data_IF_144701972397
#
_entry.id   IF_144701972397
#
_cell.length_a   1.000
_cell.length_b   1.000
_cell.length_c   1.000
_cell.angle_alpha   90.00
_cell.angle_beta   90.00
_cell.angle_gamma   90.00
#
_symmetry.space_group_name_H-M   'P 1'
#
loop_
_entity.id
_entity.type
_entity.pdbx_description
1 polymer ?
#
# COMPACT_ATOMS: atom_id res chain seq x y z
N UNK A 1 -25.97 -12.19 4.01
CA UNK A 1 -24.33 -11.64 3.46
C UNK A 1 -23.01 -12.35 4.36
N UNK A 2 -22.48 -12.93 4.22
CA UNK A 2 -21.41 -13.35 5.20
C UNK A 2 -20.65 -12.21 5.62
N UNK A 3 -20.36 -12.54 7.17
CA UNK A 3 -19.10 -11.34 7.41
C UNK A 3 -18.08 -11.23 6.90
N UNK A 4 -18.09 -9.80 6.35
CA UNK A 4 -16.83 -9.60 5.81
C UNK A 4 -17.20 -9.63 4.26
N UNK A 5 -18.31 -9.63 3.81
CA UNK A 5 -19.04 -9.60 2.28
C UNK A 5 -19.03 -7.88 1.83
N UNK A 6 -18.65 -7.17 0.32
CA UNK A 6 -19.36 -6.57 -0.13
C UNK A 6 -20.36 -5.94 0.48
N UNK A 7 -20.76 -4.87 0.09
CA UNK A 7 -22.21 -4.52 0.63
C UNK A 7 -22.16 -4.05 -0.94
N UNK A 8 -24.23 -3.74 -1.36
CA UNK A 8 -24.00 -3.77 -2.88
C UNK A 8 -24.06 -2.00 -3.39
N UNK A 9 -23.60 -1.45 -2.41
CA UNK A 9 -23.23 -0.35 -2.86
C UNK A 9 -21.44 -0.51 -3.38
N UNK A 10 -20.40 -0.63 -1.84
CA UNK A 10 -19.37 -1.21 -2.20
C UNK A 10 -18.95 -2.04 -3.37
N UNK A 11 -20.04 -2.89 -4.08
CA UNK A 11 -19.87 -3.54 -5.15
C UNK A 11 -19.95 -2.70 -6.37
N UNK A 12 -20.96 -1.68 -6.13
CA UNK A 12 -21.43 -1.18 -7.63
C UNK A 12 -19.90 0.23 -7.49
N UNK A 13 -19.49 0.78 -6.84
CA UNK A 13 -17.98 1.15 -6.78
C UNK A 13 -17.08 0.06 -7.39
N UNK A 14 -17.08 -1.18 -7.45
CA UNK A 14 -15.73 -2.06 -7.19
C UNK A 14 -16.00 -2.71 -9.00
N UNK A 15 -16.91 -2.75 -8.95
CA UNK A 15 -17.34 -3.69 -10.22
C UNK A 15 -17.27 -3.01 -11.80
N UNK A 16 -17.16 -1.57 -11.94
CA UNK A 16 -16.84 -0.95 -13.12
C UNK A 16 -15.31 -0.99 -13.18
N UNK A 17 -14.53 -0.98 -12.38
CA UNK A 17 -13.36 -1.59 -12.88
C UNK A 17 -12.61 -2.67 -12.90
N UNK A 18 -13.15 -4.19 -12.49
CA UNK A 18 -13.15 -5.21 -12.62
C UNK A 18 -12.76 -5.77 -14.24
N UNK A 19 -11.75 -6.48 -14.37
CA UNK A 19 -11.72 -6.93 -15.95
C UNK A 19 -12.75 -7.56 -16.66
N UNK A 20 -13.39 -7.79 -17.72
CA UNK A 20 -14.21 -8.61 -18.27
C UNK A 20 -14.39 -9.62 -17.90
N UNK A 21 -15.32 -10.16 -18.17
CA UNK A 21 -15.85 -11.29 -17.79
C UNK A 21 -16.21 -11.98 -19.36
N UNK A 22 -14.82 -12.63 -19.65
CA UNK A 22 -14.11 -13.65 -20.63
C UNK A 22 -12.85 -13.00 -21.45
N UNK A 23 -11.99 -14.15 -21.83
CA UNK A 23 -11.09 -14.36 -22.32
C UNK A 23 -10.28 -15.35 -22.53
N UNK A 24 -9.13 -15.16 -23.31
CA UNK A 24 -8.57 -16.61 -23.96
C UNK A 24 -8.26 -17.69 -22.93
N UNK A 25 -9.42 -18.58 -22.54
CA UNK A 25 -9.06 -19.66 -21.74
C UNK A 25 -9.83 -20.34 -20.67
N UNK A 26 -11.57 -19.68 -21.10
CA UNK A 26 -12.33 -19.58 -20.41
C UNK A 26 -13.41 -18.80 -19.87
N UNK A 27 -14.72 -18.99 -19.38
CA UNK A 27 -15.67 -18.24 -18.27
C UNK A 27 -14.85 -18.37 -16.96
N UNK A 28 -14.82 -16.88 -16.83
CA UNK A 28 -14.32 -16.59 -15.30
C UNK A 28 -15.36 -16.58 -14.73
N UNK A 29 -15.68 -17.31 -13.24
CA UNK A 29 -16.34 -17.69 -12.10
C UNK A 29 -16.76 -16.39 -11.63
N UNK A 30 -17.77 -15.57 -10.80
CA UNK A 30 -18.65 -14.69 -10.71
C UNK A 30 -17.26 -13.64 -10.29
N UNK A 31 -17.04 -12.96 -10.06
CA UNK A 31 -16.09 -11.90 -9.62
C UNK A 31 -16.62 -11.20 -8.38
N UNK A 32 -17.89 -11.05 -8.13
CA UNK A 32 -18.41 -10.67 -6.62
C UNK A 32 -18.05 -11.76 -5.36
N UNK A 33 -18.58 -13.06 -5.71
CA UNK A 33 -18.23 -14.13 -5.15
C UNK A 33 -16.72 -14.54 -5.02
N UNK A 34 -15.81 -14.62 -6.07
CA UNK A 34 -14.73 -14.52 -5.75
C UNK A 34 -13.57 -13.24 -5.06
N UNK A 35 -14.19 -12.36 -5.20
CA UNK A 35 -13.38 -10.90 -4.79
C UNK A 35 -14.13 -11.30 -3.46
N UNK A 36 -15.30 -11.22 -3.01
CA UNK A 36 -15.90 -11.50 -1.69
C UNK A 36 -15.05 -12.82 -1.08
N UNK A 37 -14.54 -13.91 -1.43
CA UNK A 37 -13.83 -15.05 -0.92
C UNK A 37 -12.26 -14.71 -0.50
N UNK A 38 -12.37 -13.57 -1.70
CA UNK A 38 -10.62 -13.25 -1.01
C UNK A 38 -10.36 -11.73 0.12
N UNK A 39 -11.27 -11.05 0.63
CA UNK A 39 -11.32 -9.83 1.11
C UNK A 39 -11.65 -10.80 2.42
N UNK A 40 -12.61 -11.82 2.33
CA UNK A 40 -12.90 -12.74 3.66
C UNK A 40 -11.68 -12.99 4.03
N UNK A 41 -10.98 -13.56 3.54
CA UNK A 41 -9.51 -14.17 3.87
C UNK A 41 -8.52 -13.06 4.11
N UNK A 42 -8.32 -11.80 3.52
CA UNK A 42 -7.76 -11.23 3.97
C UNK A 42 -8.46 -10.21 5.33
N UNK A 43 -9.48 -10.03 5.29
CA UNK A 43 -10.02 -9.70 6.77
C UNK A 43 -9.72 -10.44 8.04
N UNK A 44 -9.97 -11.86 7.80
CA UNK A 44 -9.70 -13.35 8.56
C UNK A 44 -8.22 -14.10 9.11
N UNK A 45 -7.14 -13.77 7.67
CA UNK A 45 -6.12 -14.25 8.04
C UNK A 45 -6.12 -16.17 8.23
N UNK A 46 -7.31 -16.35 7.49
CA UNK A 46 -7.39 -17.71 7.06
C UNK A 46 -6.65 -18.47 6.43
N UNK A 47 -5.93 -19.73 6.59
CA UNK A 47 -5.50 -20.28 5.09
C UNK A 47 -6.80 -20.79 4.01
N UNK A 48 -5.94 -20.47 2.99
CA UNK A 48 -6.74 -20.38 1.50
C UNK A 48 -7.97 -21.84 1.63
N UNK A 49 -7.26 -22.77 2.07
CA UNK A 49 -8.02 -23.93 1.94
C UNK A 49 -8.89 -24.31 3.09
N UNK A 50 -8.70 -23.10 3.79
CA UNK A 50 -10.10 -22.81 5.08
C UNK A 50 -10.82 -22.18 4.48
N UNK A 51 -11.04 -21.53 3.11
CA UNK A 51 -12.39 -20.59 3.05
C UNK A 51 -13.64 -21.25 2.89
N UNK A 52 -14.62 -20.27 3.54
CA UNK A 52 -15.58 -21.27 3.75
C UNK A 52 -16.35 -21.46 2.43
N UNK A 53 -17.52 -22.45 1.93
CA UNK A 53 -17.87 -23.14 1.03
C UNK A 53 -18.45 -22.10 0.02
N UNK A 54 -19.25 -21.43 0.63
CA UNK A 54 -20.20 -20.35 -0.05
C UNK A 54 -19.29 -19.64 -1.39
N UNK A 55 -17.85 -19.54 -1.02
CA UNK A 55 -17.39 -18.38 -1.94
C UNK A 55 -16.95 -19.57 -2.67
N UNK A 56 -17.01 -20.88 -3.11
CA UNK A 56 -16.87 -21.34 -4.33
C UNK A 56 -15.46 -22.21 -3.53
N UNK A 57 -14.88 -22.74 -5.01
CA UNK A 57 -13.38 -23.44 -4.76
C UNK A 57 -12.52 -22.59 -4.01
N UNK A 58 -11.84 -22.83 -2.91
CA UNK A 58 -10.56 -22.20 -2.86
C UNK A 58 -9.54 -22.13 -3.32
N UNK A 59 -9.03 -22.94 -4.30
CA UNK A 59 -8.14 -22.96 -5.80
C UNK A 59 -8.13 -21.69 -6.70
N UNK A 60 -9.51 -21.48 -7.25
CA UNK A 60 -10.02 -20.81 -7.80
C UNK A 60 -9.88 -19.42 -7.44
N UNK A 61 -10.45 -19.20 -6.03
CA UNK A 61 -10.19 -17.84 -5.50
C UNK A 61 -8.87 -17.47 -5.24
N UNK A 62 -7.81 -18.73 -5.18
CA UNK A 62 -6.28 -18.31 -4.66
C UNK A 62 -5.64 -17.76 -5.82
N UNK A 63 -5.81 -18.85 -6.77
CA UNK A 63 -5.48 -18.33 -8.74
C UNK A 63 -5.76 -17.10 -8.95
N UNK A 64 -6.93 -16.70 -8.68
CA UNK A 64 -7.08 -15.16 -8.71
C UNK A 64 -6.41 -14.20 -8.04
N UNK A 65 -6.23 -14.30 -6.84
CA UNK A 65 -5.85 -13.51 -6.61
C UNK A 65 -4.34 -13.42 -6.40
N UNK A 66 -3.26 -14.53 -6.59
CA UNK A 66 -2.23 -14.64 -7.02
C UNK A 66 -2.02 -14.40 -8.99
N UNK A 67 -3.41 -14.37 -9.38
CA UNK A 67 -2.61 -13.83 -10.64
C UNK A 67 -2.91 -12.28 -10.76
N UNK A 68 -3.93 -11.70 -9.87
CA UNK A 68 -4.41 -10.33 -10.23
C UNK A 68 -3.27 -9.55 -9.49
N UNK A 69 -2.78 -9.83 -8.36
CA UNK A 69 -1.13 -9.98 -7.77
C UNK A 69 0.53 -10.01 -8.29
N UNK A 70 0.07 -10.91 -9.35
CA UNK A 70 1.32 -10.54 -10.56
C UNK A 70 1.14 -10.04 -11.48
N UNK A 71 0.06 -9.40 -11.89
CA UNK A 71 0.31 -8.59 -12.97
C UNK A 71 -0.88 -7.44 -13.19
N UNK A 72 -0.15 -7.35 -12.24
CA UNK A 72 -0.77 -5.75 -11.03
C UNK A 72 -2.49 -5.37 -11.21
N UNK A 73 -3.33 -5.81 -11.64
CA UNK A 73 -4.71 -5.76 -11.67
C UNK A 73 -5.04 -4.95 -10.47
N UNK A 74 -4.60 -5.69 -9.19
CA UNK A 74 -5.20 -5.05 -8.02
C UNK A 74 -4.71 -3.54 -7.56
N UNK A 75 -3.73 -3.09 -8.37
CA UNK A 75 -2.69 -1.99 -8.28
C UNK A 75 -3.91 -1.06 -9.35
N UNK A 76 -4.39 -1.65 -10.17
CA UNK A 76 -5.04 -0.60 -11.67
C UNK A 76 -6.48 -0.76 -11.06
N UNK A 77 -7.13 -1.71 -10.26
CA UNK A 77 -8.10 -1.64 -9.48
C UNK A 77 -8.22 -0.29 -8.58
N UNK A 78 -7.10 -0.42 -7.69
CA UNK A 78 -6.96 0.71 -6.48
C UNK A 78 -6.63 1.98 -7.07
N UNK A 79 -6.02 2.32 -8.40
CA UNK A 79 -5.63 3.39 -9.05
C UNK A 79 -7.14 3.98 -9.79
N UNK A 80 -8.04 3.19 -10.20
CA UNK A 80 -9.35 3.41 -10.60
C UNK A 80 -10.46 3.72 -9.68
N UNK A 81 -10.45 3.13 -8.32
CA UNK A 81 -10.92 3.53 -7.20
C UNK A 81 -10.62 5.10 -6.82
N UNK A 82 -9.19 4.98 -6.37
CA UNK A 82 -8.80 6.31 -6.34
C UNK A 82 -9.18 7.62 -7.48
N UNK A 83 -8.99 7.11 -8.36
CA UNK A 83 -9.65 7.99 -10.04
C UNK A 83 -11.00 8.71 -9.51
N UNK A 84 -11.96 7.79 -9.00
CA UNK A 84 -13.16 8.45 -8.80
C UNK A 84 -13.36 8.89 -7.62
N UNK A 85 -12.52 8.67 -6.43
CA UNK A 85 -12.81 9.65 -5.56
C UNK A 85 -12.04 10.57 -6.36
N UNK A 86 -10.70 11.27 -6.52
CA UNK A 86 -10.34 12.38 -6.71
C UNK A 86 -11.39 13.12 -8.10
N UNK A 87 -12.43 12.41 -8.62
CA UNK A 87 -13.13 13.26 -9.34
C UNK A 87 -14.15 13.53 -8.69
N UNK A 88 -14.23 12.96 -8.00
CA UNK A 88 -15.88 13.26 -6.57
C UNK A 88 -15.08 14.47 -5.33
N UNK A 89 -13.86 14.32 -5.47
CA UNK A 89 -13.19 15.66 -4.29
C UNK A 89 -13.10 15.02 -3.26
N UNK A 90 -13.34 13.92 -3.06
CA UNK A 90 -12.79 13.17 -2.08
C UNK A 90 -11.76 12.48 -1.61
N UNK A 91 -10.85 12.77 -2.44
CA UNK A 91 -9.32 13.04 -1.73
C UNK A 91 -8.54 13.88 -0.47
N UNK A 92 -8.43 13.95 0.06
CA UNK A 92 -7.66 15.26 0.40
C UNK A 92 -6.32 15.11 0.53
N UNK A 93 -5.66 15.94 -0.94
CA UNK A 93 -4.41 16.07 -0.93
C UNK A 93 -3.57 17.28 -0.18
N UNK A 94 -4.03 18.17 0.84
CA UNK A 94 -3.49 19.28 1.26
C UNK A 94 -2.88 18.51 2.46
N UNK A 95 -2.92 17.37 2.89
CA UNK A 95 -1.87 16.59 3.30
C UNK A 95 -2.03 14.84 3.65
N UNK A 96 -0.70 14.56 2.98
CA UNK A 96 -0.70 13.36 2.91
C UNK A 96 0.50 12.75 3.95
N UNK A 97 0.39 11.80 4.87
CA UNK A 97 1.24 11.41 5.68
C UNK A 97 1.88 10.08 5.20
N UNK A 98 3.29 10.22 5.31
CA UNK A 98 3.93 9.17 4.77
C UNK A 98 4.36 8.68 6.50
N UNK A 99 4.30 7.19 6.39
CA UNK A 99 4.77 6.34 7.40
C UNK A 99 4.87 4.78 6.90
N UNK A 100 5.63 3.93 7.73
CA UNK A 100 5.92 2.63 7.38
C UNK A 100 5.60 1.87 8.73
N UNK A 101 4.91 1.09 8.75
CA UNK A 101 4.84 -0.47 9.79
C UNK A 101 5.78 -1.90 9.30
N UNK A 102 5.82 -2.55 10.64
CA UNK A 102 6.28 -3.54 10.37
C UNK A 102 5.12 -5.13 10.76
N UNK A 103 5.34 -5.70 10.19
CA UNK A 103 4.23 -6.84 9.39
C UNK A 103 5.17 -8.44 9.91
N UNK A 104 4.53 -8.88 11.05
CA UNK A 104 5.64 -10.48 11.53
C UNK A 104 5.28 -11.30 10.44
N UNK A 105 6.30 -11.64 9.73
CA UNK A 105 6.23 -13.01 9.20
C UNK A 105 5.68 -14.59 10.12
N UNK A 106 4.98 -14.93 9.08
CA UNK A 106 4.55 -16.34 9.97
C UNK A 106 5.76 -17.44 9.32
N UNK A 107 6.59 -18.14 10.17
CA UNK A 107 7.12 -19.12 9.38
C UNK A 107 6.80 -19.83 7.95
N UNK A 108 5.68 -19.76 7.57
CA UNK A 108 4.98 -20.32 6.44
C UNK A 108 5.13 -19.41 5.39
N UNK A 109 5.47 -18.24 5.91
CA UNK A 109 5.83 -17.54 4.76
C UNK A 109 6.77 -17.88 4.00
N UNK A 110 7.83 -18.50 4.66
CA UNK A 110 9.33 -18.89 4.97
C UNK A 110 9.69 -20.11 3.27
N UNK A 111 10.34 -20.16 2.64
CA UNK A 111 10.38 -20.80 1.94
C UNK A 111 10.11 -20.88 0.48
N UNK A 112 9.96 -19.71 0.18
CA UNK A 112 9.13 -19.48 -1.45
C UNK A 112 10.80 -20.52 -2.25
N UNK A 113 10.19 -21.35 -3.61
CA UNK A 113 10.98 -21.68 -4.38
C UNK A 113 12.29 -20.03 -4.94
N UNK A 114 13.17 -20.72 -5.19
CA UNK A 114 14.56 -19.78 -5.24
C UNK A 114 14.59 -19.46 -6.95
N UNK A 115 13.35 -20.00 -8.19
CA UNK A 115 13.04 -20.08 -9.07
C UNK A 115 12.35 -18.77 -9.38
N UNK A 116 13.18 -17.70 -10.48
CA UNK A 116 12.27 -16.53 -10.72
C UNK A 116 10.73 -16.71 -10.87
N UNK A 117 9.51 -16.06 -10.21
CA UNK A 117 8.07 -16.47 -10.31
C UNK A 117 8.03 -15.78 -11.79
N UNK A 118 7.18 -16.53 -12.53
CA UNK A 118 6.20 -16.43 -14.01
C UNK A 118 4.80 -15.42 -13.50
N UNK A 119 4.26 -14.44 -14.15
CA UNK A 119 2.96 -14.23 -14.31
C UNK A 119 2.20 -15.23 -14.99
N UNK A 120 1.22 -16.06 -14.48
CA UNK A 120 0.31 -16.99 -14.75
C UNK A 120 0.18 -16.55 -16.34
N UNK A 121 0.21 -17.54 -16.72
CA UNK A 121 -0.06 -17.39 -19.02
C UNK A 121 0.87 -16.62 -19.83
N UNK A 122 2.44 -16.22 -19.18
CA UNK A 122 3.05 -14.69 -19.48
C UNK A 122 4.04 -15.68 -19.27
N UNK A 123 5.17 -15.14 -20.62
CA UNK A 123 6.65 -15.23 -20.49
C UNK A 123 7.34 -13.75 -18.84
N UNK A 124 6.66 -13.40 -18.58
CA UNK A 124 6.97 -11.94 -17.77
C UNK A 124 6.99 -11.83 -16.08
N UNK A 125 8.13 -11.40 -15.67
CA UNK A 125 7.81 -11.71 -13.93
C UNK A 125 6.83 -10.47 -13.37
N UNK A 126 6.14 -11.01 -12.04
CA UNK A 126 5.59 -10.63 -11.60
C UNK A 126 6.15 -8.82 -11.05
N UNK A 127 4.61 -7.58 -11.51
CA UNK A 127 4.77 -6.62 -11.35
C UNK A 127 5.91 -5.82 -10.16
N UNK A 128 5.66 -6.55 -8.81
CA UNK A 128 6.11 -6.23 -7.49
C UNK A 128 7.05 -7.39 -7.07
N UNK A 129 7.68 -7.72 -8.48
CA UNK A 129 8.67 -9.09 -7.97
C UNK A 129 9.50 -8.71 -6.82
N UNK A 130 10.48 -9.21 -5.94
CA UNK A 130 11.76 -8.78 -5.26
C UNK A 130 12.22 -10.18 -5.38
N UNK A 131 14.03 -10.08 -5.38
CA UNK A 131 14.21 -11.63 -4.78
C UNK A 131 14.42 -11.89 -3.32
N UNK A 132 14.47 -10.87 -1.97
CA UNK A 132 14.57 -11.18 -1.45
C UNK A 132 13.16 -11.43 -0.80
N UNK A 133 12.04 -11.65 -1.54
CA UNK A 133 10.79 -11.53 -1.22
C UNK A 133 10.11 -10.82 -0.04
N UNK A 134 10.60 -9.27 0.26
CA UNK A 134 10.45 -8.30 0.90
C UNK A 134 10.72 -9.04 2.27
N UNK A 135 11.52 -9.82 2.61
CA UNK A 135 11.31 -10.71 4.01
C UNK A 135 12.95 -10.71 4.72
N UNK A 136 13.29 -10.61 5.94
CA UNK A 136 14.48 -9.85 6.32
C UNK A 136 14.27 -10.02 8.32
N UNK A 137 15.61 -10.44 8.81
CA UNK A 137 15.71 -10.47 9.91
C UNK A 137 15.88 -9.08 10.62
N UNK A 138 15.02 -8.37 11.96
CA UNK A 138 14.71 -7.68 12.60
C UNK A 138 14.65 -8.34 14.11
N UNK A 139 14.61 -7.06 15.10
CA UNK A 139 14.63 -7.28 16.36
C UNK A 139 13.56 -8.40 16.78
N UNK A 140 12.69 -8.56 16.22
CA UNK A 140 11.34 -8.96 16.30
C UNK A 140 11.33 -10.14 15.28
N UNK A 141 12.39 -10.66 15.04
CA UNK A 141 12.24 -12.06 14.06
C UNK A 141 12.40 -11.87 12.65
N UNK A 142 11.73 -12.44 11.67
CA UNK A 142 11.36 -12.61 10.08
C UNK A 142 10.34 -11.51 10.21
N UNK A 143 10.72 -10.29 9.57
CA UNK A 143 9.54 -9.31 9.50
C UNK A 143 9.66 -9.14 7.77
N UNK A 144 8.55 -8.03 7.20
CA UNK A 144 9.03 -7.01 6.04
C UNK A 144 8.44 -5.63 6.71
N UNK A 145 8.43 -4.78 6.26
CA UNK A 145 8.04 -3.60 6.30
C UNK A 145 7.06 -3.10 5.06
N UNK A 146 5.72 -2.66 5.31
CA UNK A 146 4.84 -1.44 4.78
C UNK A 146 4.93 -0.38 4.57
N UNK A 147 5.32 0.14 3.75
CA UNK A 147 5.64 1.93 3.49
C UNK A 147 4.97 2.21 3.18
N UNK A 148 3.74 3.40 3.15
CA UNK A 148 2.58 4.14 2.87
C UNK A 148 2.75 5.39 3.07
N UNK A 149 1.57 5.88 1.85
CA UNK A 149 1.27 7.36 2.03
C UNK A 149 -0.36 7.47 2.43
N UNK A 150 -0.76 7.90 3.18
CA UNK A 150 -2.05 7.95 3.37
C UNK A 150 -2.78 9.46 3.19
N UNK A 151 -3.51 9.69 2.94
CA UNK A 151 -4.43 10.61 3.11
C UNK A 151 -5.19 10.92 4.43
N UNK A 152 -5.97 12.21 4.84
CA UNK A 152 -6.92 12.68 5.57
C UNK A 152 -7.76 11.98 5.82
N UNK A 153 -8.44 11.08 5.14
CA UNK A 153 -9.57 10.55 5.18
C UNK A 153 -9.07 8.90 6.13
N UNK A 154 -7.81 8.65 6.04
CA UNK A 154 -7.42 7.07 6.44
C UNK A 154 -7.16 6.11 5.27
N UNK A 155 -7.03 6.63 4.16
CA UNK A 155 -6.61 5.78 2.73
C UNK A 155 -5.48 5.95 2.66
N UNK A 156 -4.68 4.46 2.18
CA UNK A 156 -3.51 4.83 1.44
C UNK A 156 -3.40 5.08 -0.20
N UNK A 157 -2.89 6.38 -0.33
CA UNK A 157 -2.77 6.46 -1.33
C UNK A 157 -1.35 5.66 -2.35
N UNK A 158 -0.61 5.24 -2.05
CA UNK A 158 0.28 4.55 -2.31
C UNK A 158 1.01 3.47 -1.28
N UNK A 159 1.84 2.25 -1.80
CA UNK A 159 2.17 1.29 -0.83
C UNK A 159 3.60 0.72 -1.60
N UNK A 160 4.39 0.74 -0.45
CA UNK A 160 5.61 0.02 -1.08
C UNK A 160 6.18 -1.53 0.08
N UNK A 161 6.34 -2.33 -0.27
CA UNK A 161 7.20 -3.49 0.15
C UNK A 161 8.45 -3.72 0.10
N UNK A 162 9.26 -3.74 1.55
CA UNK A 162 10.38 -4.05 1.44
C UNK A 162 10.96 -5.11 2.68
N UNK A 163 12.41 -5.69 2.88
CA UNK A 163 12.75 -6.48 3.99
C UNK A 163 12.70 -5.84 5.30
N UNK A 164 12.48 -6.28 6.38
CA UNK A 164 12.35 -5.49 7.64
C UNK A 164 12.96 -5.49 8.33
N UNK A 165 14.56 -4.95 7.94
CA UNK A 165 15.61 -4.42 8.75
C UNK A 165 15.89 -3.17 7.58
N UNK A 166 15.31 -3.03 6.50
CA UNK A 166 15.51 -1.84 5.82
C UNK A 166 15.30 -0.57 6.98
N UNK A 167 15.89 0.40 6.46
CA UNK A 167 15.38 1.79 7.03
C UNK A 167 14.48 2.71 6.46
N UNK A 168 13.51 3.61 7.22
CA UNK A 168 12.33 4.37 6.38
C UNK A 168 12.77 4.94 5.44
N UNK A 169 13.61 5.92 6.49
CA UNK A 169 13.92 7.59 5.75
C UNK A 169 14.48 7.45 4.10
N UNK A 170 14.67 6.10 3.68
CA UNK A 170 15.26 5.83 1.75
C UNK A 170 14.32 6.20 1.71
N UNK A 171 13.11 5.37 2.22
CA UNK A 171 11.92 4.82 1.21
C UNK A 171 10.68 5.92 0.82
N UNK A 172 10.90 6.63 1.77
CA UNK A 172 9.85 8.01 1.54
C UNK A 172 9.66 8.78 -0.04
N UNK A 173 11.04 8.56 -0.73
CA UNK A 173 11.07 8.53 -2.30
C UNK A 173 10.61 7.70 -2.90
N UNK A 174 10.59 6.53 -2.80
CA UNK A 174 9.80 5.34 -3.36
C UNK A 174 8.03 5.48 -3.07
N UNK A 175 7.88 5.60 -2.11
CA UNK A 175 6.27 5.71 -1.47
C UNK A 175 5.77 7.03 -2.42
N UNK A 176 6.14 8.32 -2.39
CA UNK A 176 5.71 9.18 -2.93
C UNK A 176 5.90 8.72 -4.39
N UNK A 177 6.63 8.86 -4.91
CA UNK A 177 6.99 8.18 -6.60
C UNK A 177 5.62 7.48 -6.96
N UNK A 178 4.84 6.42 -6.26
CA UNK A 178 4.37 5.37 -6.31
C UNK A 178 2.53 6.45 -6.80
N UNK A 179 2.66 7.86 -6.00
CA UNK A 179 1.20 8.39 -5.88
C UNK A 179 1.25 8.45 -7.67
N UNK A 180 0.37 8.09 -8.20
CA UNK A 180 -0.68 8.66 -9.21
C UNK A 180 -2.14 8.45 -9.24
N UNK A 181 -2.36 9.08 -9.08
CA UNK A 181 -4.35 9.04 -9.34
C UNK A 181 -4.25 9.61 -10.87
N UNK A 182 -4.97 8.56 -11.36
CA UNK A 182 -5.27 9.25 -13.31
C UNK A 182 -6.50 9.84 -13.40
N UNK A 183 -6.91 10.40 -13.99
CA UNK A 183 -7.92 11.51 -13.99
C UNK A 183 -8.79 11.30 -15.18
N UNK A 184 -10.12 11.02 -14.61
CA UNK A 184 -11.38 10.03 -16.12
C UNK A 184 -11.28 11.14 -16.98
N UNK A 185 -11.82 12.54 -16.54
CA UNK A 185 -11.73 13.43 -18.03
C UNK A 185 -10.64 13.77 -18.77
N UNK A 186 -9.74 12.92 -18.63
CA UNK A 186 -8.03 13.79 -18.96
C UNK A 186 -7.46 14.20 -18.34
N UNK A 187 -5.95 14.27 -19.00
CA UNK A 187 -5.06 15.19 -18.74
C UNK A 187 -3.83 14.26 -17.98
N UNK A 188 -2.95 14.85 -17.34
CA UNK A 188 -2.13 14.16 -17.03
C UNK A 188 -2.00 13.50 -15.32
N UNK A 189 -2.04 12.48 -14.95
CA UNK A 189 -2.08 11.65 -13.49
C UNK A 189 -2.01 12.76 -11.90
N UNK A 190 -2.56 13.01 -11.06
CA UNK A 190 -1.87 13.77 -10.36
C UNK A 190 -1.51 12.68 -9.38
N UNK A 191 0.34 12.94 -9.35
CA UNK A 191 1.29 12.49 -8.69
C UNK A 191 2.00 13.02 -7.36
N UNK A 192 1.32 14.56 -7.28
CA UNK A 192 1.46 15.26 -6.16
C UNK A 192 1.15 15.90 -5.08
N UNK A 193 1.25 15.23 -3.99
CA UNK A 193 0.37 15.88 -2.29
C UNK A 193 0.88 17.94 -2.30
N UNK A 194 0.26 18.38 -1.74
CA UNK A 194 0.70 19.50 -1.95
C UNK A 194 0.91 19.58 -0.35
N UNK A 195 0.95 18.97 0.34
CA UNK A 195 1.96 19.19 1.57
C UNK A 195 1.99 17.56 2.47
N UNK A 196 3.73 17.43 2.85
CA UNK A 196 3.21 15.96 3.72
C UNK A 196 4.03 16.27 4.78
N UNK A 197 3.37 15.00 5.29
CA UNK A 197 4.09 15.11 7.07
C UNK A 197 4.74 13.72 7.28
N UNK A 198 5.37 13.52 8.04
CA UNK A 198 6.31 12.78 8.74
C UNK A 198 7.15 12.84 9.82
N UNK A 199 7.33 11.11 10.05
CA UNK A 199 7.90 11.78 11.48
C UNK A 199 9.33 11.99 11.07
N UNK A 200 10.70 12.34 12.47
CA UNK A 200 11.86 12.68 12.17
C UNK A 200 12.74 12.37 11.40
N UNK A 201 12.64 10.68 11.33
CA UNK A 201 13.22 9.87 11.06
C UNK A 201 13.63 10.03 9.49
N UNK A 202 12.55 10.97 8.48
CA UNK A 202 12.52 10.91 7.37
C UNK A 202 13.15 12.71 6.92
N UNK A 203 13.85 13.40 7.78
CA UNK A 203 14.24 14.42 8.14
C UNK A 203 15.86 14.51 7.00
N UNK A 204 16.34 13.85 6.39
CA UNK A 204 17.28 13.39 5.53
C UNK A 204 17.75 14.17 4.73
N UNK A 205 19.12 14.82 4.40
CA UNK A 205 18.94 16.06 3.26
C UNK A 205 18.35 15.39 1.94
N UNK A 206 18.72 14.17 1.59
CA UNK A 206 18.13 13.21 0.20
C UNK A 206 16.44 13.60 0.07
N UNK A 207 15.91 13.07 1.25
CA UNK A 207 14.10 13.64 1.45
C UNK A 207 14.03 15.18 0.82
N UNK A 208 14.37 15.79 1.88
CA UNK A 208 14.51 17.41 1.67
C UNK A 208 14.79 18.02 0.16
N UNK A 209 15.43 17.44 -0.43
CA UNK A 209 16.26 17.72 -1.32
C UNK A 209 15.40 17.47 -2.51
N UNK A 210 14.23 16.16 -2.53
CA UNK A 210 13.05 15.65 -3.38
C UNK A 210 12.04 16.54 -3.24
N UNK A 211 11.91 16.59 -1.99
CA UNK A 211 10.46 17.40 -1.43
C UNK A 211 10.44 18.80 -2.14
N UNK A 212 11.71 20.07 -2.02
CA UNK A 212 11.93 20.99 -2.77
C UNK A 212 11.88 21.16 -4.20
N UNK A 213 12.99 20.51 -4.92
CA UNK A 213 12.64 19.80 -5.94
C UNK A 213 10.90 19.69 -7.35
N UNK A 214 10.44 18.73 -6.08
CA UNK A 214 9.10 18.84 -6.53
C UNK A 214 8.16 19.74 -5.87
N UNK A 215 8.49 20.58 -4.76
CA UNK A 215 7.46 22.12 -4.53
C UNK A 215 6.61 21.60 -3.62
N UNK A 216 7.03 20.04 -2.84
CA UNK A 216 6.17 19.71 -2.46
C UNK A 216 6.73 20.28 -0.71
N UNK A 217 5.26 21.37 -0.49
CA UNK A 217 5.63 21.11 1.52
C UNK A 217 5.52 20.42 2.21
N UNK A 218 6.23 20.83 3.27
CA UNK A 218 6.47 19.55 4.49
C UNK A 218 6.52 19.64 6.30
N UNK A 219 5.91 18.97 6.65
CA UNK A 219 5.87 18.78 8.11
C UNK A 219 6.35 17.93 8.79
N UNK A 220 8.09 17.79 8.71
CA UNK A 220 8.86 16.76 9.07
C UNK A 220 9.75 17.55 10.33
N UNK A 221 9.66 16.75 11.27
CA UNK A 221 10.98 17.50 12.37
C UNK A 221 12.15 17.22 12.06
N UNK A 222 13.38 18.50 12.46
CA UNK A 222 14.55 18.21 12.61
C UNK A 222 15.36 17.53 14.06
N UNK A 223 15.32 16.62 13.74
CA UNK A 223 16.32 15.84 14.99
C UNK A 223 16.97 16.82 15.90
N UNK A 224 17.04 16.64 17.46
CA UNK A 224 18.14 17.31 18.20
C UNK A 224 20.13 17.88 17.52
N UNK A 225 19.77 16.94 17.47
CA UNK A 225 21.19 16.28 17.23
C UNK A 225 21.77 17.32 15.52
N UNK A 226 20.55 17.36 14.69
CA UNK A 226 20.91 18.00 13.06
C UNK A 226 20.89 19.31 12.94
N UNK A 227 19.50 19.73 14.23
CA UNK A 227 19.42 21.25 14.89
C UNK A 227 20.85 21.54 15.71
N UNK A 228 21.50 21.04 16.27
CA UNK A 228 23.10 21.53 16.93
C UNK A 228 24.24 21.29 16.03
N UNK A 229 23.86 20.40 14.93
CA UNK A 229 24.92 20.63 14.48
C UNK A 229 24.85 21.63 13.13
N UNK A 230 23.30 21.97 12.54
CA UNK A 230 23.30 22.88 11.66
C UNK A 230 23.97 24.19 12.30
N UNK A 231 23.61 24.52 14.09
CA UNK A 231 23.90 26.00 14.13
C UNK A 231 25.31 26.24 14.38
N UNK A 232 25.93 24.71 14.88
CA UNK A 232 27.39 24.49 15.21
C UNK A 232 28.19 25.70 13.69
N UNK A 233 27.89 24.57 12.19
CA UNK A 233 28.02 25.04 11.05
C UNK A 233 27.75 26.70 10.80
N UNK A 234 26.90 27.25 11.55
CA UNK A 234 26.78 28.63 11.23
C UNK A 234 25.82 29.38 10.27
N UNK A 235 26.48 30.00 9.43
CA UNK A 235 26.07 30.21 7.73
C UNK A 235 25.83 28.97 6.65
N UNK A 236 27.38 28.22 7.07
CA UNK A 236 26.90 27.02 6.22
C UNK A 236 26.20 25.85 6.80
N UNK A 237 25.49 26.16 8.13
CA UNK A 237 24.13 24.98 8.61
C UNK A 237 23.09 25.28 7.59
N UNK A 238 22.84 26.18 6.88
CA UNK A 238 21.50 26.73 6.02
C UNK A 238 20.63 26.95 7.00
N UNK A 239 19.16 26.99 6.38
CA UNK A 239 18.44 28.07 7.22
C UNK A 239 17.63 26.84 7.95
N UNK A 240 17.04 26.98 9.07
CA UNK A 240 16.45 26.36 9.85
C UNK A 240 14.98 25.65 9.17
N UNK A 241 14.15 24.76 9.61
CA UNK A 241 13.42 24.04 9.34
C UNK A 241 12.14 24.66 9.45
N UNK A 242 11.05 24.99 8.95
CA UNK A 242 10.04 25.68 9.35
C UNK A 242 8.98 24.27 10.09
N UNK A 243 8.55 24.44 11.24
CA UNK A 243 7.75 23.84 11.83
C UNK A 243 6.49 23.98 12.68
N UNK A 244 5.40 23.41 11.56
CA UNK A 244 3.93 23.84 12.29
C UNK A 244 3.11 22.71 12.91
N UNK A 245 2.97 23.33 14.12
CA UNK A 245 2.33 22.41 15.38
C UNK A 245 1.38 21.62 14.81
N UNK A 246 0.63 22.54 14.42
CA UNK A 246 -1.00 22.41 14.21
C UNK A 246 -1.03 20.88 12.89
N UNK A 247 -0.51 21.81 11.61
CA UNK A 247 -0.09 20.78 10.61
C UNK A 247 0.28 19.33 11.35
N UNK A 248 1.65 18.97 12.23
CA UNK A 248 2.34 18.14 12.51
C UNK A 248 1.37 17.20 13.47
N UNK A 249 0.00 17.96 14.08
CA UNK A 249 -0.46 17.12 14.66
C UNK A 249 -2.04 15.95 14.19
N UNK A 250 -1.99 16.26 12.38
CA UNK A 250 -2.38 15.53 11.76
C UNK A 250 -1.96 14.78 11.38
N UNK A 251 -0.26 14.39 11.67
CA UNK A 251 0.28 13.12 11.59
C UNK A 251 -0.45 11.75 11.75
N UNK A 252 -1.41 11.80 12.81
CA UNK A 252 -1.95 10.93 13.37
C UNK A 252 -2.86 10.20 12.17
N UNK A 253 -3.46 10.60 11.51
CA UNK A 253 -3.91 10.40 10.38
C UNK A 253 -3.57 8.79 9.42
N UNK A 254 -1.75 9.37 9.58
CA UNK A 254 -1.40 8.11 8.67
C UNK A 254 -1.31 6.92 10.00
N UNK A 255 -0.67 6.73 10.96
CA UNK A 255 -0.81 6.10 11.74
C UNK A 255 -1.99 5.24 11.73
N UNK A 256 -3.43 6.08 11.84
CA UNK A 256 -4.69 5.65 12.13
C UNK A 256 -4.59 5.08 10.72
N UNK A 257 -4.32 5.41 9.11
CA UNK A 257 -4.37 4.34 8.56
C UNK A 257 -3.86 3.19 8.09
N UNK A 258 -2.39 3.07 9.03
CA UNK A 258 -1.57 2.10 9.71
C UNK A 258 -2.64 0.87 10.06
N UNK A 259 -3.38 1.26 11.08
CA UNK A 259 -3.87 0.68 12.05
C UNK A 259 -5.74 0.02 11.97
N UNK A 260 -5.94 1.22 10.82
CA UNK A 260 -7.46 0.40 9.76
C UNK A 260 -6.76 -0.76 8.77
N UNK A 261 -5.43 -0.42 8.23
CA UNK A 261 -5.16 -1.74 7.32
C UNK A 261 -4.74 -3.08 7.99
N UNK A 262 -4.15 -2.78 9.45
CA UNK A 262 -3.71 -4.03 10.76
C UNK A 262 -5.08 -4.48 11.09
N UNK A 263 -5.97 -3.85 11.12
CA UNK A 263 -7.78 -4.55 11.34
C UNK A 263 -7.91 -5.48 10.54
N UNK A 264 -6.85 -5.72 9.27
CA UNK A 264 -6.87 -7.34 8.15
C UNK A 264 -5.66 -8.08 8.93
N UNK A 265 -6.52 -8.88 9.47
CA UNK A 265 -5.21 -10.21 9.96
C UNK A 265 -4.43 -10.61 9.21
N UNK A 266 -5.12 -10.69 7.66
CA UNK A 266 -3.42 -11.47 6.88
C UNK A 266 -2.26 -9.96 6.35
N UNK A 267 -2.71 -8.69 6.62
CA UNK A 267 -2.00 -7.34 6.74
C UNK A 267 -1.20 -7.23 8.24
N UNK A 268 -1.98 -7.77 9.47
CA UNK A 268 -1.45 -7.84 10.30
C UNK A 268 0.16 -8.72 10.63
N UNK A 269 -0.33 -9.62 10.17
CA UNK A 269 0.70 -11.29 9.72
C UNK A 269 0.94 -11.34 8.61
N UNK A 270 1.96 -11.71 7.88
CA UNK A 270 2.05 -12.36 6.55
C UNK A 270 2.18 -13.82 7.09
N UNK A 271 1.47 -14.44 5.94
CA UNK A 271 1.70 -15.70 5.88
C UNK A 271 1.95 -16.11 4.30
N UNK A 272 1.91 -14.77 3.22
CA UNK A 272 1.94 -15.20 1.55
C UNK A 272 3.17 -14.97 1.80
N UNK A 273 4.57 -16.53 1.21
CA UNK A 273 5.86 -16.62 0.73
C UNK A 273 6.18 -15.63 -0.29
N UNK A 274 5.28 -14.78 -1.19
CA UNK A 274 5.89 -14.43 -2.16
C UNK A 274 5.38 -12.80 -2.21
N UNK A 275 6.95 -11.83 -1.94
CA UNK A 275 6.19 -10.56 -2.24
C UNK A 275 5.42 -9.88 -2.63
N UNK A 276 4.85 -10.65 -4.12
CA UNK A 276 3.86 -9.83 -4.87
C UNK A 276 2.40 -10.27 -4.52
N UNK A 277 2.48 -11.60 -4.06
CA UNK A 277 1.23 -12.17 -3.54
C UNK A 277 0.71 -11.24 -2.37
N UNK A 278 1.68 -11.27 -1.37
CA UNK A 278 1.32 -10.31 0.22
C UNK A 278 1.19 -8.52 -0.36
N UNK A 279 1.96 -8.00 -1.74
CA UNK A 279 1.48 -7.21 -2.11
C UNK A 279 -0.31 -6.58 -2.34
N UNK A 280 -0.51 -7.53 -3.45
CA UNK A 280 -1.93 -7.77 -3.72
C UNK A 280 -3.18 -7.91 -2.32
N UNK A 281 -2.73 -8.37 -1.27
CA UNK A 281 -3.20 -8.81 0.19
C UNK A 281 -3.48 -7.54 0.69
N UNK A 282 -2.04 -6.88 1.47
CA UNK A 282 -2.16 -5.36 1.29
C UNK A 282 -3.05 -4.32 0.45
N UNK A 283 -2.63 -4.41 -1.00
CA UNK A 283 -3.80 -3.64 -1.99
C UNK A 283 -5.21 -3.75 -1.79
N UNK A 284 -5.68 -5.29 -1.78
CA UNK A 284 -6.97 -5.50 -1.67
C UNK A 284 -7.70 -5.00 -0.10
N UNK A 285 -6.76 -5.02 1.12
CA UNK A 285 -7.21 -4.68 2.13
C UNK A 285 -7.27 -2.74 1.66
N UNK A 286 -6.92 -2.05 1.42
CA UNK A 286 -6.58 -0.69 0.84
C UNK A 286 -7.50 -0.29 0.05
N UNK A 287 -7.79 -0.97 -0.79
CA UNK A 287 -9.27 -1.10 -2.19
C UNK A 287 -10.55 -0.97 -1.38
N UNK A 288 -10.34 -2.05 -0.07
CA UNK A 288 -11.85 -1.94 1.08
C UNK A 288 -11.91 -1.05 1.61
N UNK A 289 -10.89 0.00 2.13
CA UNK A 289 -10.86 1.25 3.17
C UNK A 289 -11.17 2.54 1.82
N UNK A 290 -10.92 2.01 0.57
CA UNK A 290 -11.09 3.20 0.00
C UNK A 290 -13.17 3.04 -0.43
N UNK A 291 -13.34 1.62 -0.63
CA UNK A 291 -14.76 1.32 -0.88
C UNK A 291 -15.65 1.84 0.26
N UNK A 292 -15.49 1.96 1.65
CA UNK A 292 -16.18 2.47 2.51
C UNK A 292 -16.37 3.87 2.69
N UNK A 293 -17.40 4.01 2.33
CA UNK A 293 -17.81 5.36 2.59
C UNK A 293 -18.65 5.87 3.50
#
# INVERSE_FOLDING_TARGET
MGRGDLTNREWSLLEPHLPPLGGRGGRWNDHRTVVNGILFRVRTGVPWRDLPERYGSWKTIYERHRRWSADGTWDRILQSVQADADLAGRIDWSMVGVDSTSCRAHQHAAGARKARPRVPKKRTTPRHHRPDEGLGRSRGGLTCKIHLAGEGDCRPLALLLTPGQWGDAPQMIEVLDRIRVPRPLGGRPRTRPDHVSGDKAYSSRRNRRYLRRRRIRHTIPEPKDQRANRRRRGREGGRPVGFDRDRYRRRNEVERTINRLKNYRAVATRYDKRAYVFHGTVTAAAIRLWLRQ
#
